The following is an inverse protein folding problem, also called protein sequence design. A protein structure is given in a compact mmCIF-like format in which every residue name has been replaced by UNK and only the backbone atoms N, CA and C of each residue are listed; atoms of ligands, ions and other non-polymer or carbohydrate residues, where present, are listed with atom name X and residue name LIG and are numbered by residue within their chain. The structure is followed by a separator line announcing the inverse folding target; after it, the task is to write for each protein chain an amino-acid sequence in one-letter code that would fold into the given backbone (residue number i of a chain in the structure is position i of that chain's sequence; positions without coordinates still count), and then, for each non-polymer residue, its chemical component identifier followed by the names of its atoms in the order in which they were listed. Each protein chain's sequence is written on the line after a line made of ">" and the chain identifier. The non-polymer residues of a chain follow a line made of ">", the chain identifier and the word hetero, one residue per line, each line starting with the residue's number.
data_IF_499630140193
#
_entry.id   IF_499630140193
#
_cell.length_a   1.000
_cell.length_b   1.000
_cell.length_c   1.000
_cell.angle_alpha   90.00
_cell.angle_beta   90.00
_cell.angle_gamma   90.00
#
_symmetry.space_group_name_H-M   'P 1'
#
loop_
_entity.id
_entity.type
_entity.pdbx_description
1 polymer ?
#
# COMPACT_ATOMS: atom_id res chain seq x y z
N UNK A 1 -48.03 35.87 30.97
CA UNK A 1 -47.91 34.40 31.20
C UNK A 1 -47.06 33.42 29.93
N UNK A 2 -45.87 33.04 30.98
CA UNK A 2 -44.96 31.79 29.98
C UNK A 2 -45.68 30.60 29.72
N UNK A 3 -44.75 30.17 28.86
CA UNK A 3 -44.18 29.00 28.77
C UNK A 3 -43.08 28.89 27.74
N UNK A 4 -41.76 28.14 27.92
CA UNK A 4 -40.87 28.04 26.80
C UNK A 4 -40.50 26.48 26.44
N UNK A 5 -40.42 27.06 25.40
CA UNK A 5 -40.04 25.76 24.11
C UNK A 5 -38.73 24.96 24.81
N UNK A 6 -38.62 23.75 24.86
CA UNK A 6 -37.79 22.54 25.46
C UNK A 6 -36.78 22.19 24.36
N UNK A 7 -35.57 22.84 24.23
CA UNK A 7 -34.41 22.76 23.95
C UNK A 7 -33.58 21.42 24.37
N UNK A 8 -33.44 19.95 23.47
CA UNK A 8 -32.43 18.75 23.87
C UNK A 8 -31.28 19.51 24.19
N UNK A 9 -30.65 19.23 24.90
CA UNK A 9 -29.10 19.47 25.76
C UNK A 9 -28.31 18.46 24.72
N UNK A 10 -26.84 18.76 23.88
CA UNK A 10 -26.01 17.79 23.76
C UNK A 10 -25.26 17.29 24.41
N UNK A 11 -24.35 16.34 25.01
CA UNK A 11 -23.84 15.43 25.93
C UNK A 11 -22.66 16.03 25.59
N UNK A 12 -21.96 16.89 26.58
CA UNK A 12 -20.21 17.12 26.02
C UNK A 12 -19.43 16.16 27.03
N UNK A 13 -18.62 15.90 25.79
CA UNK A 13 -17.63 14.96 26.99
C UNK A 13 -15.81 16.07 26.58
N UNK A 14 -15.59 15.37 28.25
CA UNK A 14 -14.66 16.48 28.26
C UNK A 14 -13.34 16.05 27.87
N UNK A 15 -12.70 17.00 27.09
CA UNK A 15 -11.49 15.94 27.03
C UNK A 15 -10.21 16.20 28.36
N UNK A 16 -9.54 14.92 27.64
CA UNK A 16 -8.21 14.75 28.31
C UNK A 16 -7.36 16.26 28.71
N UNK A 17 -7.26 17.02 29.74
CA UNK A 17 -6.40 17.98 30.16
C UNK A 17 -5.40 17.65 30.14
N UNK A 18 -4.14 17.56 30.02
CA UNK A 18 -2.76 17.60 30.36
C UNK A 18 -1.91 18.26 31.30
N UNK A 19 -1.59 17.36 32.24
CA UNK A 19 -0.77 17.70 33.87
C UNK A 19 0.32 18.95 33.53
N UNK A 20 -0.04 19.79 34.96
CA UNK A 20 1.03 20.81 34.62
C UNK A 20 2.65 20.01 35.71
N UNK A 21 3.62 20.14 35.27
CA UNK A 21 4.85 19.18 36.31
C UNK A 21 5.86 20.59 37.09
N UNK A 22 5.41 21.48 37.20
CA UNK A 22 5.93 22.37 38.07
C UNK A 22 6.18 21.90 39.26
N UNK A 23 7.56 22.38 40.07
CA UNK A 23 8.06 21.89 41.32
C UNK A 23 7.24 22.00 42.25
N UNK A 24 6.46 23.47 42.28
CA UNK A 24 5.55 23.89 43.59
C UNK A 24 4.37 23.17 43.21
N UNK A 25 3.62 22.45 42.50
CA UNK A 25 2.53 21.89 41.75
C UNK A 25 2.80 20.84 42.66
N UNK A 26 3.86 19.66 42.33
CA UNK A 26 4.16 18.86 42.97
C UNK A 26 4.50 18.50 44.64
N UNK A 27 5.51 19.68 44.78
CA UNK A 27 5.47 20.02 46.54
C UNK A 27 4.07 19.72 47.22
N UNK A 28 3.12 20.87 46.44
CA UNK A 28 1.56 21.18 47.30
C UNK A 28 1.01 19.60 47.41
N UNK A 29 1.15 18.70 46.88
CA UNK A 29 0.28 17.39 46.32
C UNK A 29 1.38 16.31 47.31
N UNK A 30 2.59 16.64 47.47
CA UNK A 30 3.08 15.67 48.66
C UNK A 30 2.60 15.86 50.50
N UNK A 31 2.37 17.33 50.12
CA UNK A 31 1.75 18.01 51.28
C UNK A 31 0.87 17.51 52.18
N UNK A 32 -0.33 16.87 50.98
CA UNK A 32 -1.67 16.53 51.20
C UNK A 32 -1.49 15.10 51.67
N UNK A 33 -0.56 13.85 51.28
CA UNK A 33 -0.48 13.00 51.20
C UNK A 33 -1.25 12.03 50.52
N UNK A 34 -1.98 12.60 49.13
CA UNK A 34 -2.66 12.14 48.32
C UNK A 34 -1.93 11.01 47.15
N UNK A 35 -2.57 9.84 46.86
CA UNK A 35 -2.77 8.89 45.77
C UNK A 35 -2.75 9.84 44.42
N UNK A 36 -1.77 9.46 43.42
CA UNK A 36 -2.09 10.30 42.15
C UNK A 36 -3.19 9.66 41.52
N UNK A 37 -4.44 11.04 41.00
CA UNK A 37 -5.65 10.53 40.29
C UNK A 37 -6.75 11.43 40.41
N UNK A 38 -7.06 12.11 41.19
CA UNK A 38 -8.26 13.11 41.23
C UNK A 38 -7.81 14.62 40.89
N UNK A 39 -8.05 15.36 40.33
CA UNK A 39 -8.07 16.74 40.21
C UNK A 39 -8.72 17.41 41.39
N UNK A 40 -8.03 18.67 41.75
CA UNK A 40 -8.70 19.71 42.91
C UNK A 40 -10.08 20.00 41.97
N UNK A 41 -11.10 20.08 42.49
CA UNK A 41 -12.38 21.07 41.70
C UNK A 41 -11.84 22.53 42.52
N UNK A 42 -11.82 23.39 41.58
CA UNK A 42 -11.53 24.82 42.17
C UNK A 42 -12.95 25.48 41.52
N UNK A 43 -13.64 26.06 42.84
CA UNK A 43 -14.79 26.77 42.29
C UNK A 43 -14.35 27.80 41.66
N UNK A 44 -15.56 28.49 40.79
CA UNK A 44 -16.00 29.48 40.38
C UNK A 44 -15.27 30.52 39.85
N UNK A 45 -16.21 31.17 38.42
CA UNK A 45 -16.46 31.62 37.78
C UNK A 45 -15.45 32.97 36.70
N UNK A 46 -16.26 32.87 35.53
CA UNK A 46 -16.01 33.95 34.71
C UNK A 46 -15.36 34.29 33.82
N UNK A 47 -16.26 34.07 32.45
CA UNK A 47 -15.69 34.68 31.37
C UNK A 47 -14.80 34.63 30.22
N UNK A 48 -15.14 34.05 29.00
CA UNK A 48 -15.03 34.56 28.13
C UNK A 48 -13.94 34.15 27.06
N UNK A 49 -14.17 33.48 25.92
CA UNK A 49 -13.24 32.96 25.03
C UNK A 49 -12.42 34.08 24.17
N UNK A 50 -11.32 33.68 23.58
CA UNK A 50 -11.09 34.15 22.52
C UNK A 50 -11.05 33.08 21.42
N UNK A 51 -11.47 32.20 20.26
CA UNK A 51 -11.02 31.19 18.96
C UNK A 51 -10.31 32.08 18.67
N UNK A 52 -9.13 30.96 18.62
CA UNK A 52 -8.19 31.38 17.00
C UNK A 52 -7.21 30.64 16.61
N UNK A 53 -7.46 29.63 15.24
CA UNK A 53 -6.18 28.92 14.66
C UNK A 53 -6.05 27.24 15.22
N UNK A 54 -6.70 26.89 14.19
CA UNK A 54 -6.10 25.18 13.97
C UNK A 54 -5.04 25.22 13.29
N UNK A 55 -3.44 25.57 13.70
CA UNK A 55 -2.44 25.02 13.36
C UNK A 55 -1.82 23.53 13.38
N UNK A 56 -2.19 22.40 12.61
CA UNK A 56 -1.66 21.23 12.20
C UNK A 56 -0.02 21.04 13.06
N UNK A 57 -0.24 21.24 14.21
CA UNK A 57 1.24 20.88 14.81
C UNK A 57 1.72 18.97 14.70
N UNK A 58 2.42 18.92 13.40
CA UNK A 58 3.41 17.89 13.26
C UNK A 58 4.07 17.26 14.81
N UNK A 59 3.15 16.19 15.55
CA UNK A 59 4.34 15.86 16.28
C UNK A 59 5.13 15.37 16.17
N UNK A 60 6.07 15.45 16.19
CA UNK A 60 7.61 15.17 16.07
C UNK A 60 7.11 13.64 16.83
N UNK A 61 8.02 12.46 15.89
CA UNK A 61 7.92 11.30 16.38
C UNK A 61 9.29 11.42 17.46
N UNK A 62 9.00 11.22 18.74
CA UNK A 62 9.76 10.91 19.50
C UNK A 62 10.34 9.21 19.55
N UNK A 63 11.35 9.04 19.05
CA UNK A 63 11.88 7.94 19.27
C UNK A 63 12.61 7.99 20.79
N UNK A 64 11.91 6.93 20.76
CA UNK A 64 11.87 6.42 22.64
C UNK A 64 13.00 5.55 22.36
N UNK A 65 14.54 6.84 23.14
CA UNK A 65 16.03 5.83 23.52
C UNK A 65 15.59 4.72 24.43
N UNK A 66 15.94 3.69 24.27
CA UNK A 66 16.62 2.83 25.20
C UNK A 66 16.62 2.47 26.29
N UNK A 67 17.40 4.15 26.67
CA UNK A 67 17.79 5.18 27.61
C UNK A 67 16.15 4.96 29.06
N UNK A 68 15.68 5.27 28.53
CA UNK A 68 14.37 5.34 29.12
C UNK A 68 13.62 4.55 29.67
N UNK A 69 13.32 3.61 28.52
CA UNK A 69 12.51 2.10 29.23
C UNK A 69 13.56 1.03 30.01
N UNK A 70 14.84 1.49 29.66
CA UNK A 70 15.90 0.86 30.83
C UNK A 70 15.52 1.05 32.54
N UNK A 71 15.27 2.15 32.75
CA UNK A 71 14.94 3.38 33.37
C UNK A 71 14.04 2.51 34.93
N UNK A 72 13.14 1.72 34.63
CA UNK A 72 11.98 1.57 35.57
C UNK A 72 11.68 0.14 35.60
N UNK A 73 11.97 -0.47 35.02
CA UNK A 73 11.26 -1.74 35.07
C UNK A 73 12.82 -3.41 35.31
N UNK A 74 12.16 -4.11 36.19
CA UNK A 74 13.21 -5.60 35.71
C UNK A 74 13.21 -6.61 34.79
N UNK A 75 14.57 -5.94 33.85
CA UNK A 75 14.66 -7.20 32.51
C UNK A 75 14.69 -8.57 32.76
N UNK A 76 13.99 -9.10 31.85
CA UNK A 76 13.70 -10.47 31.95
C UNK A 76 15.43 -11.61 31.85
N UNK A 77 15.20 -12.37 32.05
CA UNK A 77 16.74 -12.79 30.99
C UNK A 77 16.73 -12.92 30.03
N UNK A 78 15.98 -13.03 29.28
CA UNK A 78 15.82 -12.74 27.88
C UNK A 78 16.35 -11.56 27.37
N UNK A 79 15.54 -10.77 27.87
CA UNK A 79 16.45 -8.82 27.27
C UNK A 79 17.75 -8.70 27.92
N UNK A 80 18.19 -9.19 29.00
CA UNK A 80 19.57 -9.28 29.51
C UNK A 80 20.51 -9.87 28.52
N UNK A 81 19.78 -10.74 27.56
CA UNK A 81 20.89 -11.26 26.01
C UNK A 81 21.56 -10.19 25.99
N UNK A 82 23.40 -10.23 25.38
CA UNK A 82 23.71 -9.84 24.44
C UNK A 82 23.09 -9.62 22.92
N UNK A 83 23.26 -8.73 22.30
CA UNK A 83 21.99 -8.06 21.01
C UNK A 83 22.79 -9.66 20.01
N UNK A 84 23.99 -10.24 20.06
CA UNK A 84 24.50 -10.62 19.43
C UNK A 84 23.36 -12.29 19.52
N UNK A 85 23.70 -12.77 20.44
CA UNK A 85 22.95 -13.82 20.97
C UNK A 85 21.33 -13.88 20.58
N UNK A 86 20.66 -12.38 21.18
CA UNK A 86 19.34 -12.37 20.18
C UNK A 86 18.92 -12.13 18.58
N UNK A 87 19.95 -12.00 18.22
CA UNK A 87 20.09 -12.07 16.52
C UNK A 87 20.22 -13.09 16.68
N UNK A 88 21.60 -13.93 16.85
CA UNK A 88 20.95 -15.94 16.74
C UNK A 88 19.68 -16.36 16.63
N UNK A 89 19.27 -15.95 18.29
CA UNK A 89 17.65 -16.63 18.38
C UNK A 89 16.97 -16.61 17.48
N UNK A 90 17.02 -15.13 16.77
CA UNK A 90 15.78 -14.38 15.97
C UNK A 90 16.03 -15.40 14.33
N UNK A 91 17.40 -15.16 14.08
CA UNK A 91 17.84 -15.69 13.01
C UNK A 91 17.42 -17.59 12.85
N UNK A 92 17.58 -17.95 13.86
CA UNK A 92 17.50 -19.93 14.13
C UNK A 92 15.71 -19.73 14.36
N UNK A 93 15.09 -19.09 15.11
CA UNK A 93 13.36 -19.03 14.93
C UNK A 93 12.82 -18.61 13.99
N UNK A 94 13.32 -17.47 13.20
CA UNK A 94 12.93 -16.76 12.18
C UNK A 94 11.53 -15.89 12.84
N UNK A 95 11.45 -16.17 14.05
CA UNK A 95 10.09 -15.26 14.35
C UNK A 95 9.70 -13.97 14.65
N UNK A 96 8.77 -13.32 13.84
CA UNK A 96 8.38 -11.89 13.87
C UNK A 96 8.03 -11.57 15.53
N UNK A 97 7.73 -12.28 16.24
CA UNK A 97 6.97 -12.04 17.33
C UNK A 97 7.61 -11.92 17.95
N UNK A 98 9.13 -11.99 18.09
CA UNK A 98 9.85 -12.17 18.96
C UNK A 98 10.47 -10.40 19.31
N UNK A 99 10.40 -9.78 18.32
CA UNK A 99 10.99 -8.55 18.49
C UNK A 99 9.44 -7.82 19.28
N UNK A 100 8.61 -8.08 18.94
CA UNK A 100 7.25 -7.82 19.60
C UNK A 100 6.78 -7.81 20.62
N UNK A 101 7.55 -8.99 21.51
CA UNK A 101 7.56 -9.51 22.67
C UNK A 101 7.85 -8.28 23.87
N UNK A 102 8.91 -7.79 23.38
CA UNK A 102 9.33 -6.98 24.71
C UNK A 102 9.89 -5.30 23.52
N UNK A 103 9.96 -4.48 24.05
CA UNK A 103 10.48 -3.04 23.34
C UNK A 103 12.09 -3.13 23.66
N UNK A 104 12.50 -3.82 24.92
CA UNK A 104 14.28 -4.17 24.68
C UNK A 104 14.57 -4.86 23.70
N UNK A 105 14.40 -6.10 23.41
CA UNK A 105 14.39 -7.34 22.62
C UNK A 105 13.94 -6.50 20.99
N UNK A 106 12.78 -6.09 20.88
CA UNK A 106 12.80 -5.20 19.89
C UNK A 106 13.56 -4.32 19.21
N UNK A 107 13.78 -2.99 20.10
CA UNK A 107 15.10 -1.96 20.19
C UNK A 107 16.25 -2.50 20.11
N UNK A 108 16.85 -3.87 20.41
CA UNK A 108 18.04 -4.78 19.95
C UNK A 108 18.41 -5.61 18.46
N UNK A 109 17.08 -6.09 18.18
CA UNK A 109 16.99 -6.44 16.87
C UNK A 109 16.15 -5.36 15.77
N UNK A 110 16.36 -4.23 16.36
CA UNK A 110 16.10 -3.05 15.29
C UNK A 110 17.04 -2.21 14.38
N UNK A 111 18.29 -3.31 13.98
CA UNK A 111 19.07 -2.06 13.04
C UNK A 111 18.70 -3.03 11.77
N UNK A 112 19.34 -1.76 11.21
CA UNK A 112 19.19 -1.75 9.08
C UNK A 112 19.86 -3.37 8.83
N UNK A 113 20.78 -4.08 9.18
CA UNK A 113 21.39 -5.33 9.06
C UNK A 113 20.90 -6.24 9.27
N UNK A 114 20.03 -6.41 10.20
CA UNK A 114 19.07 -7.44 10.71
C UNK A 114 17.49 -7.30 10.05
N UNK A 115 17.32 -6.13 9.85
CA UNK A 115 16.02 -6.28 8.48
C UNK A 115 16.21 -7.03 7.41
N UNK A 116 17.52 -5.97 6.42
CA UNK A 116 18.29 -6.80 5.05
C UNK A 116 18.16 -8.45 5.22
N UNK A 117 18.69 -8.75 6.79
CA UNK A 117 19.43 -10.44 6.79
C UNK A 117 17.82 -11.26 7.06
N UNK A 118 16.86 -10.58 7.49
CA UNK A 118 15.57 -11.16 7.56
C UNK A 118 14.78 -11.44 5.86
N UNK A 119 15.04 -10.01 5.51
CA UNK A 119 14.85 -10.52 4.03
C UNK A 119 14.99 -11.16 3.07
N UNK A 120 16.50 -11.28 2.83
CA UNK A 120 17.27 -12.02 2.60
C UNK A 120 17.16 -13.79 2.85
N UNK A 121 16.85 -13.99 3.95
CA UNK A 121 16.80 -15.05 4.37
C UNK A 121 15.66 -15.75 4.09
N UNK A 122 14.44 -14.82 3.91
CA UNK A 122 12.86 -15.30 3.54
C UNK A 122 12.69 -15.02 2.26
N UNK A 123 13.60 -14.44 1.63
CA UNK A 123 13.62 -14.34 0.15
C UNK A 123 13.90 -15.04 -0.97
N UNK A 124 15.51 -15.69 -0.20
CA UNK A 124 16.68 -15.85 -1.37
C UNK A 124 16.44 -17.06 -2.09
N UNK A 125 15.36 -18.12 -1.05
CA UNK A 125 15.00 -18.98 -2.23
C UNK A 125 13.93 -19.23 -3.72
N UNK A 126 13.20 -17.89 -3.38
CA UNK A 126 12.40 -17.58 -4.04
C UNK A 126 13.40 -16.74 -5.41
N UNK A 127 14.24 -15.85 -4.85
CA UNK A 127 15.38 -15.19 -5.74
C UNK A 127 16.22 -16.46 -6.58
N UNK A 128 16.68 -17.37 -6.13
CA UNK A 128 17.60 -18.46 -6.29
C UNK A 128 16.84 -19.31 -7.73
N UNK A 129 15.69 -19.22 -7.17
CA UNK A 129 14.38 -20.00 -8.19
C UNK A 129 14.64 -19.61 -9.37
N UNK A 130 14.12 -18.40 -9.55
CA UNK A 130 14.01 -17.26 -10.19
C UNK A 130 15.03 -16.67 -11.37
N UNK A 131 16.28 -16.55 -10.77
CA UNK A 131 17.12 -16.43 -11.64
C UNK A 131 18.24 -17.43 -11.55
N UNK A 132 18.38 -18.38 -11.26
CA UNK A 132 19.63 -19.21 -11.35
C UNK A 132 18.83 -20.61 -12.54
N UNK A 133 17.67 -20.85 -12.01
CA UNK A 133 17.22 -21.64 -13.22
C UNK A 133 16.28 -21.56 -14.87
N UNK A 134 16.98 -22.04 -15.60
CA UNK A 134 16.27 -21.97 -17.03
C UNK A 134 15.06 -22.46 -16.87
N UNK A 135 13.35 -21.57 -17.30
CA UNK A 135 12.38 -22.37 -17.21
C UNK A 135 11.97 -23.88 -17.72
N UNK A 136 12.71 -24.67 -18.79
CA UNK A 136 12.57 -25.41 -19.12
C UNK A 136 12.06 -26.67 -18.89
N UNK A 137 12.88 -26.62 -17.36
CA UNK A 137 12.12 -28.31 -16.49
C UNK A 137 12.34 -27.59 -15.33
N UNK A 138 10.73 -28.06 -14.83
CA UNK A 138 10.30 -28.40 -13.54
C UNK A 138 8.77 -28.28 -13.18
N UNK A 139 7.95 -29.14 -12.96
CA UNK A 139 6.67 -29.60 -12.89
C UNK A 139 6.59 -29.73 -11.07
N UNK A 140 7.77 -28.77 -10.51
CA UNK A 140 7.82 -28.59 -9.30
C UNK A 140 6.85 -27.44 -8.58
N UNK A 141 6.13 -27.69 -7.00
CA UNK A 141 5.43 -26.84 -6.54
C UNK A 141 6.44 -25.75 -5.89
N UNK A 142 6.15 -24.29 -6.19
CA UNK A 142 6.25 -23.40 -5.67
C UNK A 142 7.19 -22.92 -4.55
N UNK A 143 8.54 -22.39 -5.04
CA UNK A 143 9.51 -21.82 -3.86
C UNK A 143 9.45 -21.10 -3.40
N UNK A 144 9.18 -21.06 -2.17
CA UNK A 144 9.36 -19.92 -1.46
C UNK A 144 8.29 -20.05 0.11
N UNK A 145 8.07 -19.56 1.14
CA UNK A 145 7.61 -19.40 2.00
C UNK A 145 7.02 -18.35 1.86
N UNK A 146 5.75 -18.02 1.38
CA UNK A 146 4.53 -17.21 0.88
C UNK A 146 3.76 -16.73 2.74
N UNK A 147 3.92 -17.19 3.18
CA UNK A 147 3.15 -16.80 4.62
C UNK A 147 4.05 -16.19 4.97
N UNK A 148 5.19 -16.21 5.20
CA UNK A 148 6.93 -15.64 6.01
C UNK A 148 7.12 -14.25 5.41
N UNK A 149 6.92 -14.11 4.13
CA UNK A 149 7.01 -13.14 3.39
C UNK A 149 5.56 -12.19 3.35
N UNK A 150 5.12 -12.46 3.17
CA UNK A 150 3.38 -11.86 3.49
C UNK A 150 3.85 -11.08 5.17
N UNK A 151 3.82 -11.62 6.14
CA UNK A 151 4.42 -11.39 7.86
C UNK A 151 5.49 -10.18 7.55
N UNK A 152 6.45 -11.02 6.33
CA UNK A 152 7.53 -9.58 7.13
C UNK A 152 6.90 -7.97 5.82
N UNK A 153 6.48 -8.19 4.59
CA UNK A 153 5.96 -7.20 4.06
C UNK A 153 4.61 -6.36 4.93
N UNK A 154 3.59 -7.13 5.79
CA UNK A 154 3.37 -6.48 6.55
C UNK A 154 3.80 -5.89 7.71
N UNK A 155 5.62 -6.03 7.89
CA UNK A 155 6.33 -5.14 8.77
C UNK A 155 6.44 -4.12 8.79
N UNK A 156 6.20 -2.73 9.78
CA UNK A 156 6.27 -1.20 9.21
C UNK A 156 8.03 -1.20 8.89
N UNK A 157 9.19 -1.68 9.75
CA UNK A 157 10.41 -1.48 9.22
C UNK A 157 10.32 -2.40 7.41
N UNK A 158 9.42 -3.34 7.06
CA UNK A 158 10.08 -3.93 5.44
C UNK A 158 9.55 -2.51 4.71
N UNK A 159 10.38 -1.26 4.29
CA UNK A 159 9.84 -0.45 3.64
C UNK A 159 10.84 -0.92 2.21
N UNK A 160 10.20 -0.25 1.26
CA UNK A 160 11.04 -0.38 -0.36
C UNK A 160 12.09 -0.44 -0.56
N UNK A 161 12.58 0.99 0.41
CA UNK A 161 14.34 1.21 0.36
C UNK A 161 14.83 0.05 1.32
N UNK A 162 14.55 -1.04 2.12
CA UNK A 162 15.18 -2.06 2.85
C UNK A 162 14.87 -3.21 1.57
N UNK A 163 13.82 -3.76 1.01
CA UNK A 163 13.55 -4.83 0.21
C UNK A 163 14.30 -3.93 -1.31
N UNK A 164 14.83 -3.43 -1.51
CA UNK A 164 15.54 -2.98 -3.23
C UNK A 164 17.07 -3.08 -2.79
N UNK A 165 17.35 -2.45 -1.22
CA UNK A 165 18.77 -2.70 -0.80
C UNK A 165 19.22 -4.10 -0.64
N UNK A 166 18.17 -5.22 0.35
CA UNK A 166 18.04 -6.47 0.08
C UNK A 166 18.27 -6.98 -1.37
N UNK A 167 17.58 -6.77 -2.35
CA UNK A 167 17.54 -7.41 -3.31
C UNK A 167 18.91 -6.81 -4.11
N UNK A 168 19.99 -6.07 -4.21
CA UNK A 168 20.97 -5.41 -4.52
C UNK A 168 22.12 -5.99 -3.95
N UNK A 169 21.91 -6.01 -2.23
CA UNK A 169 22.91 -7.41 -2.03
C UNK A 169 23.23 -8.50 -2.38
N UNK A 170 22.14 -9.36 -2.62
CA UNK A 170 21.73 -10.73 -2.92
C UNK A 170 22.30 -10.84 -4.91
N UNK A 171 21.98 -9.56 -5.34
CA UNK A 171 22.31 -9.49 -6.79
C UNK A 171 24.23 -9.81 -6.81
N UNK A 172 24.43 -9.08 -6.30
CA UNK A 172 25.86 -8.62 -5.68
C UNK A 172 26.39 -10.13 -5.61
N UNK A 173 26.33 -10.76 -4.66
CA UNK A 173 26.49 -12.39 -4.24
C UNK A 173 26.27 -12.92 -5.76
N UNK A 174 25.20 -13.21 -6.23
CA UNK A 174 24.90 -14.05 -7.27
C UNK A 174 26.59 -13.71 -8.44
N UNK A 175 26.20 -12.28 -8.86
CA UNK A 175 27.05 -11.81 -9.77
C UNK A 175 28.26 -12.49 -9.22
N UNK A 176 28.94 -11.88 -7.88
CA UNK A 176 30.30 -12.15 -7.57
C UNK A 176 30.35 -13.87 -8.01
N UNK A 177 29.87 -15.10 -7.82
CA UNK A 177 29.66 -16.31 -8.31
C UNK A 177 29.51 -16.84 -9.72
N UNK A 178 29.51 -15.58 -10.81
CA UNK A 178 29.87 -15.24 -12.48
C UNK A 178 28.23 -15.54 -12.71
N UNK A 179 27.15 -15.64 -12.11
CA UNK A 179 25.83 -15.43 -13.10
C UNK A 179 25.72 -14.02 -13.07
N UNK A 180 25.02 -13.69 -14.65
CA UNK A 180 24.83 -12.86 -14.23
C UNK A 180 22.71 -12.54 -14.88
N UNK A 181 22.39 -12.20 -13.59
CA UNK A 181 20.98 -12.08 -13.74
C UNK A 181 20.49 -10.88 -14.26
N UNK A 182 19.32 -11.02 -15.18
CA UNK A 182 18.57 -9.87 -15.74
C UNK A 182 17.65 -9.10 -14.54
N UNK A 183 17.80 -8.07 -14.14
CA UNK A 183 16.41 -7.39 -13.47
C UNK A 183 14.78 -7.68 -14.09
N UNK A 184 14.07 -8.06 -12.95
CA UNK A 184 12.48 -7.65 -13.97
C UNK A 184 12.25 -6.62 -14.18
N UNK A 185 12.11 -6.29 -15.28
CA UNK A 185 11.28 -4.72 -15.47
C UNK A 185 10.03 -4.60 -16.17
N UNK A 186 9.16 -3.96 -16.32
CA UNK A 186 7.55 -3.85 -16.86
C UNK A 186 7.65 -3.29 -17.99
N UNK A 187 8.14 -2.34 -17.85
CA UNK A 187 8.51 -0.99 -19.23
C UNK A 187 10.09 -0.74 -19.52
N UNK A 188 10.21 -1.58 -20.25
CA UNK A 188 12.00 -1.83 -21.08
C UNK A 188 12.25 -0.85 -21.41
N UNK A 189 13.30 -0.26 -21.83
CA UNK A 189 13.58 1.32 -22.11
C UNK A 189 13.81 0.66 -24.25
N UNK A 190 13.18 1.21 -24.79
CA UNK A 190 13.60 0.49 -26.48
C UNK A 190 14.52 -0.04 -26.59
N UNK A 191 14.27 -1.29 -27.58
CA UNK A 191 15.16 -2.25 -27.22
C UNK A 191 16.20 -1.41 -28.59
N UNK A 192 17.11 -0.54 -28.41
CA UNK A 192 17.76 -0.01 -29.31
C UNK A 192 19.34 -0.47 -29.76
N UNK A 193 18.87 -1.17 -30.85
CA UNK A 193 19.66 -1.93 -31.40
C UNK A 193 21.18 -2.25 -30.86
N UNK A 194 21.17 -3.18 -30.20
CA UNK A 194 22.41 -3.17 -29.20
C UNK A 194 22.38 -4.16 -27.86
N UNK A 195 21.92 -5.37 -28.07
CA UNK A 195 21.67 -6.41 -26.75
C UNK A 195 22.86 -6.38 -26.01
N UNK A 196 23.94 -6.78 -26.19
CA UNK A 196 25.30 -6.67 -25.49
C UNK A 196 25.89 -5.37 -24.70
N UNK A 197 25.51 -3.73 -25.20
CA UNK A 197 25.74 -2.84 -24.14
C UNK A 197 24.55 -2.59 -23.76
N UNK A 198 23.58 -2.75 -23.71
CA UNK A 198 22.29 -2.73 -22.81
C UNK A 198 22.44 -3.43 -21.54
N UNK A 199 22.85 -5.21 -21.37
CA UNK A 199 23.23 -6.29 -20.45
C UNK A 199 24.02 -5.67 -19.77
N UNK A 200 25.61 -4.97 -20.35
CA UNK A 200 25.95 -4.25 -19.62
C UNK A 200 25.79 -3.40 -18.21
N UNK A 201 25.19 -2.06 -19.10
CA UNK A 201 24.69 -0.99 -18.72
C UNK A 201 23.54 -1.02 -17.32
N UNK A 202 22.62 -1.78 -17.81
CA UNK A 202 21.30 -2.42 -17.10
C UNK A 202 22.00 -3.21 -15.53
N UNK A 203 23.36 -3.99 -15.54
CA UNK A 203 23.92 -4.76 -14.74
C UNK A 203 24.47 -4.04 -13.90
N UNK A 204 25.19 -2.46 -14.51
CA UNK A 204 25.77 -1.75 -13.66
C UNK A 204 24.62 -0.70 -12.28
N UNK A 205 23.74 -0.90 -12.70
CA UNK A 205 22.38 0.03 -12.32
C UNK A 205 22.62 -0.75 -10.95
N UNK A 206 21.98 0.12 -9.71
CA UNK A 206 21.28 -0.28 -8.57
C UNK A 206 19.62 -0.47 -8.49
N UNK A 207 19.42 -1.99 -7.89
CA UNK A 207 18.02 -1.76 -7.98
C UNK A 207 17.09 -0.95 -7.54
N UNK A 208 17.71 -0.32 -6.80
CA UNK A 208 16.54 1.04 -6.40
C UNK A 208 16.68 1.90 -7.61
N UNK A 209 18.06 2.23 -8.81
CA UNK A 209 17.88 3.38 -9.81
C UNK A 209 17.08 2.56 -10.91
N UNK A 210 16.96 0.83 -10.90
CA UNK A 210 16.01 -0.01 -12.02
C UNK A 210 15.00 0.51 -11.90
N UNK A 211 14.22 0.30 -10.23
CA UNK A 211 13.13 0.72 -10.06
C UNK A 211 12.73 2.18 -10.76
N UNK A 212 13.51 3.08 -9.90
CA UNK A 212 12.82 4.44 -10.33
C UNK A 212 12.28 4.86 -11.89
N UNK A 213 13.23 4.11 -12.43
CA UNK A 213 13.36 4.19 -13.87
C UNK A 213 12.16 3.53 -14.50
N UNK A 214 11.49 2.45 -14.14
CA UNK A 214 10.41 1.77 -14.08
C UNK A 214 9.06 2.27 -14.02
N UNK A 215 9.12 2.56 -12.73
CA UNK A 215 8.17 3.45 -11.93
C UNK A 215 8.04 4.67 -12.86
N UNK A 216 8.91 5.52 -13.46
CA UNK A 216 8.77 6.76 -13.87
C UNK A 216 7.93 6.40 -15.50
N UNK A 217 8.75 5.14 -16.05
CA UNK A 217 7.90 4.50 -17.29
C UNK A 217 6.49 3.94 -16.99
N UNK A 218 6.27 3.73 -15.78
CA UNK A 218 4.93 3.03 -15.71
C UNK A 218 3.64 4.40 -15.23
N UNK A 219 4.47 5.16 -14.59
CA UNK A 219 3.81 6.77 -14.43
C UNK A 219 3.04 7.57 -15.54
N UNK A 220 4.72 7.44 -16.36
CA UNK A 220 4.15 8.22 -17.73
C UNK A 220 2.78 7.43 -18.64
N UNK A 221 3.46 6.31 -18.78
CA UNK A 221 1.99 5.03 -19.34
C UNK A 221 0.58 5.76 -18.82
N UNK A 222 0.40 5.56 -17.63
CA UNK A 222 -0.79 5.85 -16.48
C UNK A 222 -1.19 7.56 -16.70
N UNK A 223 -0.12 8.39 -16.66
CA UNK A 223 -1.06 9.22 -17.18
C UNK A 223 -1.08 10.14 -18.74
N UNK A 224 -1.00 9.01 -19.32
CA UNK A 224 -1.30 9.22 -21.37
C UNK A 224 -2.88 9.86 -21.21
N UNK A 225 -2.66 10.83 -22.12
CA UNK A 225 -3.37 11.90 -22.65
C UNK A 225 -4.46 10.43 -23.90
N UNK A 226 -5.94 10.60 -24.16
CA UNK A 226 -6.28 10.32 -24.91
C UNK A 226 -6.66 9.00 -25.60
N UNK A 227 -5.53 8.48 -25.80
CA UNK A 227 -4.44 7.73 -26.51
C UNK A 227 -4.36 6.83 -25.77
N UNK A 228 -4.55 6.64 -24.48
CA UNK A 228 -3.59 5.33 -23.69
C UNK A 228 -3.49 3.97 -24.78
N UNK A 229 -2.19 3.87 -24.79
CA UNK A 229 -2.18 2.26 -25.45
C UNK A 229 -2.86 1.32 -24.89
N UNK A 230 -4.38 1.41 -23.95
CA UNK A 230 -4.67 0.75 -23.21
C UNK A 230 -4.38 -1.10 -23.71
N UNK A 231 -4.18 -1.46 -24.73
CA UNK A 231 -3.83 -2.61 -24.99
C UNK A 231 -2.09 -2.98 -24.79
N UNK A 232 -1.36 -1.83 -24.58
CA UNK A 232 -0.20 -2.10 -24.24
C UNK A 232 -0.27 -2.33 -22.70
N UNK A 233 -0.66 -1.15 -21.77
CA UNK A 233 -0.68 -1.54 -20.53
C UNK A 233 -1.82 -3.07 -20.14
N UNK A 234 -2.66 -3.33 -20.56
CA UNK A 234 -3.43 -4.62 -20.58
C UNK A 234 -2.51 -5.97 -21.28
N UNK A 235 -1.43 -6.12 -22.08
CA UNK A 235 -0.58 -6.84 -22.32
C UNK A 235 0.07 -6.78 -21.16
N UNK A 236 0.84 -6.13 -20.65
CA UNK A 236 1.77 -6.02 -19.05
C UNK A 236 0.93 -6.46 -18.33
N UNK A 237 0.02 -6.42 -17.75
CA UNK A 237 -0.61 -6.71 -16.81
C UNK A 237 -1.04 -8.37 -17.04
N UNK A 238 -1.11 -9.00 -18.40
CA UNK A 238 -1.20 -10.40 -18.44
C UNK A 238 0.10 -10.85 -18.75
N UNK A 239 0.72 -9.99 -18.95
CA UNK A 239 2.33 -10.83 -18.65
C UNK A 239 3.15 -10.90 -17.60
N UNK A 240 2.05 -10.51 -16.21
CA UNK A 240 2.76 -10.54 -14.84
C UNK A 240 2.40 -11.90 -14.34
N UNK A 241 1.73 -13.01 -14.81
CA UNK A 241 1.38 -14.61 -14.48
C UNK A 241 2.84 -15.24 -14.47
N UNK A 242 4.33 -14.82 -14.62
CA UNK A 242 5.70 -15.44 -14.62
C UNK A 242 6.89 -14.42 -14.05
N UNK A 243 6.22 -13.35 -13.13
CA UNK A 243 7.17 -12.39 -13.18
C UNK A 243 7.12 -12.26 -11.63
N UNK A 244 8.17 -13.23 -10.82
CA UNK A 244 8.00 -13.24 -9.16
C UNK A 244 9.71 -12.68 -8.52
N UNK A 245 9.45 -11.64 -8.06
CA UNK A 245 10.55 -11.48 -6.96
C UNK A 245 9.91 -12.14 -5.20
N UNK A 246 8.76 -12.74 -5.95
CA UNK A 246 7.75 -12.85 -4.33
C UNK A 246 7.67 -14.19 -4.46
N UNK A 247 7.23 -15.24 -3.11
CA UNK A 247 6.34 -16.65 -3.75
C UNK A 247 5.07 -16.48 -3.77
N UNK A 248 4.65 -17.28 -5.00
CA UNK A 248 3.30 -17.27 -5.22
C UNK A 248 2.63 -17.73 -4.19
N UNK A 249 1.27 -16.76 -3.98
CA UNK A 249 0.31 -16.22 -2.41
C UNK A 249 1.00 -15.41 -1.88
N UNK A 250 1.68 -15.04 -1.90
CA UNK A 250 2.13 -13.73 -0.73
C UNK A 250 1.28 -12.45 -1.62
N UNK A 251 0.22 -12.34 -0.25
CA UNK A 251 -0.24 -11.49 -0.14
C UNK A 251 -0.17 -9.77 0.47
N UNK A 252 -0.80 -9.03 -0.60
CA UNK A 252 -0.54 -7.20 -0.39
C UNK A 252 -1.03 -7.31 1.33
N UNK A 253 0.14 -6.01 1.51
CA UNK A 253 -0.10 -5.20 2.72
C UNK A 253 -1.77 -4.53 3.02
N UNK A 254 -2.63 -5.10 3.68
CA UNK A 254 -3.86 -3.82 4.08
C UNK A 254 -3.58 -2.41 3.84
N UNK A 255 -3.02 -1.91 4.45
CA UNK A 255 -2.39 -0.71 4.58
C UNK A 255 -2.15 -0.58 2.96
N UNK A 256 -1.98 -0.95 2.17
CA UNK A 256 -1.54 -0.23 0.85
C UNK A 256 -2.60 -0.50 -0.36
N UNK A 257 -3.83 -1.01 0.44
CA UNK A 257 -4.80 -1.43 -0.31
C UNK A 257 -6.09 -0.87 0.01
N UNK A 258 -5.86 0.61 0.90
CA UNK A 258 -7.07 1.22 1.36
C UNK A 258 -6.49 2.80 0.87
N UNK A 259 -6.83 3.76 0.68
CA UNK A 259 -6.65 5.17 0.52
C UNK A 259 -6.80 6.16 2.27
N UNK A 260 -6.61 7.30 2.23
CA UNK A 260 -5.73 7.88 0.48
C UNK A 260 -4.54 7.98 0.64
N UNK A 261 -3.98 7.63 -0.71
CA UNK A 261 -2.46 7.08 -1.03
C UNK A 261 -1.87 8.23 -0.82
N UNK A 262 -0.34 7.88 -0.75
CA UNK A 262 0.60 8.94 -0.69
C UNK A 262 1.62 8.23 -1.59
N UNK A 263 2.66 9.76 -2.79
CA UNK A 263 3.34 8.84 -3.99
C UNK A 263 4.44 7.46 -3.18
N UNK A 264 4.80 7.24 -2.16
CA UNK A 264 5.61 6.44 -1.69
C UNK A 264 4.54 5.11 -1.38
N UNK A 265 3.16 5.37 -1.02
CA UNK A 265 2.58 3.81 -0.72
C UNK A 265 2.15 3.34 -2.13
N UNK A 266 2.19 4.46 -3.54
CA UNK A 266 2.10 3.91 -4.91
C UNK A 266 3.23 3.45 -5.05
N UNK A 267 4.40 3.80 -5.20
CA UNK A 267 5.49 2.89 -5.24
C UNK A 267 5.67 1.65 -4.20
N UNK A 268 5.14 1.58 -3.04
CA UNK A 268 5.61 0.27 -2.40
C UNK A 268 4.30 -0.53 -3.10
N UNK A 269 2.93 -0.52 -3.94
CA UNK A 269 1.99 -0.84 -4.37
C UNK A 269 3.04 -1.47 -5.59
N UNK A 270 3.44 -0.34 -6.46
CA UNK A 270 3.53 -1.08 -7.66
C UNK A 270 5.35 -1.96 -7.78
N UNK A 271 5.84 -1.70 -6.69
CA UNK A 271 7.40 -3.23 -6.40
C UNK A 271 6.26 -4.31 -6.44
N UNK A 272 5.29 -4.41 -5.43
CA UNK A 272 4.15 -5.44 -4.34
C UNK A 272 3.46 -6.36 -6.12
N UNK A 273 3.05 -5.23 -6.89
CA UNK A 273 2.41 -5.66 -7.97
C UNK A 273 3.06 -6.66 -8.46
N UNK A 274 4.59 -5.66 -8.68
CA UNK A 274 5.10 -6.31 -10.16
C UNK A 274 6.10 -7.71 -9.96
N UNK A 275 6.24 -7.54 -8.57
CA UNK A 275 6.59 -8.41 -7.60
C UNK A 275 5.84 -9.84 -7.91
N UNK A 276 4.67 -9.58 -7.87
CA UNK A 276 3.90 -11.04 -8.23
C UNK A 276 3.06 -11.11 -6.94
N UNK A 277 2.94 -9.74 -5.85
CA UNK A 277 2.44 -10.00 -4.87
C UNK A 277 0.78 -10.05 -5.35
N UNK A 278 -0.24 -10.91 -4.68
CA UNK A 278 -1.80 -10.93 -5.09
C UNK A 278 -2.79 -10.36 -3.76
N UNK A 279 -3.72 -10.76 -4.71
CA UNK A 279 -5.46 -10.29 -3.51
C UNK A 279 -5.63 -11.77 -3.36
N UNK A 280 -5.73 -11.80 -1.92
CA UNK A 280 -6.40 -13.16 -1.20
C UNK A 280 -7.61 -13.20 -0.77
N UNK A 281 -8.80 -13.84 -1.87
CA UNK A 281 -9.69 -13.67 -1.72
C UNK A 281 -11.03 -14.68 -0.85
N UNK A 282 -10.29 -15.83 0.18
CA UNK A 282 -10.45 -16.88 0.09
C UNK A 282 -10.05 -17.00 1.86
N UNK A 283 -9.22 -16.43 2.25
CA UNK A 283 -8.84 -16.98 3.74
C UNK A 283 -8.03 -15.75 4.50
N UNK A 284 -8.38 -14.26 3.49
CA UNK A 284 -8.08 -13.16 3.88
C UNK A 284 -9.26 -12.06 3.73
N UNK A 285 -9.02 -10.80 4.32
CA UNK A 285 -9.99 -9.62 3.78
C UNK A 285 -9.32 -8.84 3.24
N UNK A 286 -8.27 -9.16 2.45
CA UNK A 286 -7.45 -8.26 1.57
C UNK A 286 -8.06 -8.14 0.06
N UNK A 287 -9.27 -8.92 -0.39
CA UNK A 287 -9.81 -9.05 -1.49
C UNK A 287 -11.24 -7.54 -1.06
N UNK A 288 -11.72 -7.57 0.21
CA UNK A 288 -12.51 -6.97 0.36
C UNK A 288 -11.90 -5.77 0.68
N UNK A 289 -11.02 -5.42 1.34
CA UNK A 289 -9.94 -4.32 1.56
C UNK A 289 -10.02 -3.38 0.17
N UNK A 290 -9.09 -4.33 -0.51
CA UNK A 290 -8.95 -3.99 -2.27
C UNK A 290 -10.58 -3.56 -2.95
N UNK A 291 -11.08 -3.95 -3.15
CA UNK A 291 -12.31 -3.68 -3.60
C UNK A 291 -13.23 -1.54 -3.06
N UNK A 292 -12.60 -1.78 -1.47
CA UNK A 292 -13.10 -0.50 -0.68
C UNK A 292 -12.38 0.39 -0.94
N UNK A 293 -10.54 0.06 -1.13
CA UNK A 293 -10.14 1.45 -1.90
C UNK A 293 -10.35 1.15 -3.45
N UNK A 294 -10.58 -0.12 -4.18
CA UNK A 294 -10.86 0.44 -5.58
C UNK A 294 -11.68 1.39 -6.18
N UNK A 295 -13.33 1.19 -5.13
CA UNK A 295 -14.06 2.44 -5.24
C UNK A 295 -13.36 3.61 -4.84
N UNK A 296 -12.37 3.94 -3.62
CA UNK A 296 -12.14 5.30 -3.04
C UNK A 296 -11.30 5.66 -4.24
N UNK A 297 -10.64 5.04 -5.24
CA UNK A 297 -9.65 5.28 -5.99
C UNK A 297 -10.47 5.71 -7.26
N UNK A 298 -11.19 4.92 -7.24
CA UNK A 298 -12.19 5.53 -8.90
C UNK A 298 -13.03 6.97 -8.42
N UNK A 299 -13.47 7.21 -7.22
CA UNK A 299 -13.88 8.57 -6.53
C UNK A 299 -12.67 9.64 -6.83
N UNK A 300 -11.88 9.09 -6.53
CA UNK A 300 -10.27 10.30 -6.35
C UNK A 300 -9.95 10.29 -8.23
N UNK A 301 -10.21 9.31 -9.35
CA UNK A 301 -9.87 9.25 -10.34
C UNK A 301 -8.12 9.15 -10.45
N UNK A 302 -7.38 8.61 -9.27
CA UNK A 302 -6.22 7.63 -9.20
C UNK A 302 -5.89 6.82 -10.04
N UNK A 303 -5.80 7.18 -11.40
CA UNK A 303 -5.56 5.63 -12.38
C UNK A 303 -4.59 4.95 -12.11
N UNK A 304 -3.65 5.39 -11.55
CA UNK A 304 -2.14 4.59 -11.26
C UNK A 304 -2.59 3.55 -10.01
N UNK A 305 -3.33 3.93 -9.44
CA UNK A 305 -4.08 3.10 -8.14
C UNK A 305 -4.95 1.57 -8.59
N UNK A 306 -5.86 2.46 -9.95
CA UNK A 306 -6.85 1.59 -10.41
C UNK A 306 -6.16 0.46 -11.59
N UNK A 307 -4.90 0.61 -12.00
CA UNK A 307 -4.09 -0.13 -12.74
C UNK A 307 -3.65 -0.98 -11.85
N UNK A 308 -3.42 -0.80 -10.90
CA UNK A 308 -2.23 -1.81 -9.89
C UNK A 308 -3.45 -2.52 -8.87
N UNK A 309 -4.11 -1.91 -8.76
CA UNK A 309 -5.30 -3.12 -8.26
C UNK A 309 -6.12 -4.21 -9.40
N UNK A 310 -6.00 -3.92 -10.15
CA UNK A 310 -6.70 -4.54 -11.43
C UNK A 310 -5.53 -5.21 -11.57
N UNK A 311 -4.46 -5.32 -11.66
CA UNK A 311 -3.30 -6.33 -11.74
C UNK A 311 -2.89 -7.34 -11.11
N UNK A 312 -3.22 -6.75 -9.50
CA UNK A 312 -3.05 -7.42 -8.34
C UNK A 312 -4.39 -8.72 -8.36
N UNK A 313 -4.96 -8.46 -9.66
CA UNK A 313 -6.22 -9.71 -9.48
C UNK A 313 -7.60 -9.37 -8.79
N UNK A 314 -8.00 -7.80 -9.20
CA UNK A 314 -9.35 -7.24 -8.92
C UNK A 314 -9.99 -7.74 -10.35
N UNK A 315 -9.39 -7.92 -11.42
CA UNK A 315 -10.13 -8.33 -12.51
C UNK A 315 -11.31 -8.88 -12.40
N UNK A 316 -11.12 -10.37 -12.04
CA UNK A 316 -12.12 -11.33 -11.73
C UNK A 316 -13.25 -10.96 -11.02
N UNK A 317 -13.03 -9.51 -10.53
CA UNK A 317 -14.39 -9.48 -9.27
C UNK A 317 -14.93 -8.14 -10.14
N UNK A 318 -14.42 -7.60 -11.28
CA UNK A 318 -15.16 -6.59 -12.00
C UNK A 318 -16.54 -7.10 -12.75
N UNK A 319 -17.95 -6.64 -12.04
CA UNK A 319 -19.13 -6.97 -12.31
C UNK A 319 -19.82 -6.20 -12.67
N UNK A 320 -20.78 -5.83 -13.74
CA UNK A 320 -21.63 -4.59 -14.20
C UNK A 320 -22.07 -4.08 -13.48
N UNK A 321 -22.19 -4.28 -12.03
CA UNK A 321 -22.74 -3.68 -10.67
C UNK A 321 -21.58 -2.37 -10.68
N UNK A 322 -20.15 -3.09 -10.49
CA UNK A 322 -18.85 -2.17 -10.22
C UNK A 322 -18.80 -1.22 -11.01
N UNK A 323 -19.22 -1.88 -12.51
CA UNK A 323 -18.95 -0.47 -13.72
C UNK A 323 -20.10 0.25 -13.32
N UNK A 324 -21.21 0.20 -13.34
CA UNK A 324 -22.58 1.11 -13.28
C UNK A 324 -22.01 2.14 -12.31
N UNK A 325 -21.55 1.44 -10.89
CA UNK A 325 -20.90 2.27 -9.87
C UNK A 325 -20.14 3.19 -9.99
N UNK A 326 -19.07 2.79 -11.10
CA UNK A 326 -17.87 3.82 -11.79
C UNK A 326 -18.30 4.61 -12.47
N UNK A 327 -19.39 4.37 -13.44
CA UNK A 327 -20.50 5.09 -14.82
C UNK A 327 -20.85 6.49 -13.78
N UNK A 328 -21.10 6.58 -12.47
CA UNK A 328 -21.84 7.32 -11.99
C UNK A 328 -20.85 8.10 -10.95
N UNK A 329 -19.63 7.69 -10.29
CA UNK A 329 -18.81 8.20 -9.33
C UNK A 329 -17.49 8.34 -9.66
N UNK A 330 -16.82 8.03 -11.14
CA UNK A 330 -15.75 8.07 -11.41
C UNK A 330 -15.62 9.46 -11.28
N UNK A 331 -14.42 10.27 -10.16
CA UNK A 331 -13.34 11.35 -10.69
C UNK A 331 -13.09 12.19 -11.64
N UNK A 332 -11.34 12.20 -11.51
CA UNK A 332 -10.72 12.81 -12.59
C UNK A 332 -10.73 11.81 -13.87
N UNK A 333 -10.03 12.39 -14.75
CA UNK A 333 -9.81 10.92 -15.86
C UNK A 333 -10.56 9.79 -16.37
N UNK A 334 -11.65 10.16 -16.34
CA UNK A 334 -13.50 9.19 -16.46
C UNK A 334 -13.23 8.53 -17.58
N UNK A 335 -13.08 9.15 -18.86
CA UNK A 335 -13.24 8.51 -20.14
C UNK A 335 -11.32 7.49 -19.83
N UNK A 336 -10.72 7.74 -19.89
CA UNK A 336 -10.22 6.22 -19.83
C UNK A 336 -10.13 5.50 -18.92
N UNK A 337 -9.71 6.73 -17.64
CA UNK A 337 -10.88 5.05 -16.64
C UNK A 337 -11.64 4.14 -17.10
N UNK A 338 -12.96 4.41 -17.40
CA UNK A 338 -14.10 3.80 -17.88
C UNK A 338 -13.25 2.94 -19.24
N UNK A 339 -12.35 3.61 -20.18
CA UNK A 339 -12.30 2.72 -21.13
C UNK A 339 -11.55 1.55 -20.45
N UNK A 340 -10.79 1.34 -19.84
CA UNK A 340 -9.98 0.71 -19.48
C UNK A 340 -10.48 -0.40 -18.83
N UNK A 341 -11.93 -0.02 -17.71
CA UNK A 341 -12.45 -0.95 -17.25
C UNK A 341 -13.07 -1.77 -18.03
N UNK A 342 -13.55 -1.20 -19.34
CA UNK A 342 -14.67 -1.79 -20.53
C UNK A 342 -13.88 -2.87 -21.09
N UNK A 343 -12.24 -2.52 -21.38
CA UNK A 343 -11.30 -3.48 -22.13
C UNK A 343 -11.14 -4.82 -21.68
N UNK A 344 -11.37 -4.50 -19.88
CA UNK A 344 -10.62 -5.40 -18.61
C UNK A 344 -11.59 -6.23 -18.21
N UNK A 345 -13.12 -5.73 -18.53
CA UNK A 345 -14.32 -6.44 -18.35
C UNK A 345 -14.91 -7.52 -18.96
N UNK A 346 -14.84 -8.73 -18.54
CA UNK A 346 -15.08 -10.07 -19.16
C UNK A 346 -16.51 -9.96 -19.15
N UNK A 347 -17.82 -9.33 -20.00
CA UNK A 347 -19.27 -8.99 -20.04
C UNK A 347 -20.07 -10.18 -20.62
N UNK A 348 -20.84 -10.71 -20.05
CA UNK A 348 -22.13 -11.34 -20.90
C UNK A 348 -22.75 -10.76 -21.21
N UNK A 349 -23.40 -10.75 -22.59
CA UNK A 349 -24.76 -10.34 -23.24
C UNK A 349 -25.36 -9.38 -22.32
N UNK A 350 -25.80 -10.21 -21.55
CA UNK A 350 -26.99 -9.75 -20.54
C UNK A 350 -26.58 -8.43 -19.63
N UNK A 351 -24.93 -8.97 -19.41
CA UNK A 351 -24.17 -7.75 -18.83
C UNK A 351 -24.02 -6.65 -19.50
N UNK A 352 -23.70 -6.45 -20.53
CA UNK A 352 -23.67 -5.67 -21.40
C UNK A 352 -24.92 -4.95 -22.12
N UNK A 353 -26.21 -5.94 -22.04
CA UNK A 353 -27.54 -5.12 -22.11
C UNK A 353 -27.90 -4.44 -21.16
N UNK A 354 -27.88 -4.57 -19.85
CA UNK A 354 -28.12 -4.22 -18.56
C UNK A 354 -27.05 -2.66 -18.40
N UNK A 355 -25.76 -2.81 -18.53
CA UNK A 355 -24.83 -1.95 -18.49
C UNK A 355 -25.56 -0.41 -19.25
N UNK A 356 -25.50 -1.12 -20.85
CA UNK A 356 -26.14 -0.36 -21.74
C UNK A 356 -27.64 0.78 -21.28
N UNK A 357 -28.30 -0.31 -21.12
CA UNK A 357 -29.93 0.60 -20.56
C UNK A 357 -29.62 1.61 -19.67
N UNK A 358 -28.57 1.23 -18.62
CA UNK A 358 -28.40 2.34 -17.31
C UNK A 358 -27.28 3.48 -18.23
N UNK A 359 -26.81 3.54 -19.06
CA UNK A 359 -26.18 3.93 -19.86
C UNK A 359 -26.79 5.07 -20.61
N UNK A 360 -28.52 4.61 -21.45
CA UNK A 360 -28.56 5.46 -21.77
C UNK A 360 -30.11 6.14 -20.90
N UNK A 361 -29.80 5.68 -19.97
CA UNK A 361 -30.73 6.15 -18.95
C UNK A 361 -30.35 7.45 -18.09
N UNK A 362 -28.88 7.39 -17.93
CA UNK A 362 -27.87 8.58 -17.52
C UNK A 362 -27.98 9.63 -18.55
N UNK A 363 -27.57 9.00 -19.62
CA UNK A 363 -27.66 10.17 -20.62
C UNK A 363 -29.11 10.89 -21.11
N UNK A 364 -30.36 10.24 -20.81
CA UNK A 364 -31.72 10.73 -21.03
C UNK A 364 -31.82 12.13 -19.90
N UNK A 365 -31.36 11.25 -18.59
CA UNK A 365 -30.86 12.28 -17.12
C UNK A 365 -30.58 13.75 -17.72
N UNK A 366 -28.95 13.40 -18.21
CA UNK A 366 -27.84 14.70 -18.33
C UNK A 366 -28.65 15.53 -19.51
N UNK A 367 -29.17 15.05 -20.52
CA UNK A 367 -30.02 15.72 -21.63
C UNK A 367 -31.09 16.60 -21.31
N UNK A 368 -31.97 16.02 -20.20
CA UNK A 368 -32.50 16.90 -19.56
C UNK A 368 -31.94 17.70 -18.69
N UNK A 369 -30.81 17.90 -17.97
CA UNK A 369 -30.53 18.33 -16.93
C UNK A 369 -29.52 19.79 -17.94
N UNK A 370 -29.19 19.60 -18.89
CA UNK A 370 -28.63 20.37 -20.02
C UNK A 370 -26.99 20.10 -19.98
N UNK A 371 -26.32 19.34 -19.26
CA UNK A 371 -25.19 18.96 -18.60
C UNK A 371 -24.32 18.05 -19.99
N UNK A 372 -23.22 19.48 -20.70
CA UNK A 372 -22.85 19.08 -21.60
C UNK A 372 -21.57 18.37 -21.81
N UNK A 373 -21.30 18.52 -20.37
CA UNK A 373 -19.75 17.87 -20.31
C UNK A 373 -19.66 16.06 -19.55
N UNK A 374 -21.32 15.87 -19.33
CA UNK A 374 -21.67 14.95 -18.64
C UNK A 374 -22.18 14.02 -20.23
N UNK A 375 -22.63 14.70 -20.74
CA UNK A 375 -23.10 14.17 -21.56
C UNK A 375 -21.85 13.67 -23.13
N UNK A 376 -20.92 14.31 -23.16
CA UNK A 376 -19.86 14.20 -23.90
C UNK A 376 -18.89 12.89 -23.44
N UNK A 377 -19.18 13.30 -21.90
CA UNK A 377 -18.37 11.51 -21.36
C UNK A 377 -19.58 10.52 -21.58
N UNK A 378 -20.67 10.24 -21.66
CA UNK A 378 -21.40 9.25 -21.80
C UNK A 378 -21.44 9.00 -23.56
N UNK A 379 -21.03 9.90 -24.18
CA UNK A 379 -21.08 9.24 -25.89
C UNK A 379 -19.77 8.87 -26.09
N UNK A 380 -18.84 9.22 -25.56
CA UNK A 380 -17.68 8.88 -25.14
C UNK A 380 -17.20 7.51 -24.83
N UNK A 381 -17.98 6.90 -23.72
CA UNK A 381 -18.36 5.57 -23.13
C UNK A 381 -18.79 4.93 -24.23
N UNK A 382 -19.57 5.28 -24.84
CA UNK A 382 -20.74 4.16 -25.55
C UNK A 382 -19.69 4.24 -26.84
N UNK A 383 -19.32 5.13 -27.53
CA UNK A 383 -17.87 4.68 -28.39
C UNK A 383 -16.98 3.30 -28.32
N UNK A 384 -16.64 3.59 -26.64
CA UNK A 384 -15.80 2.70 -26.41
C UNK A 384 -16.28 1.02 -26.02
N UNK A 385 -17.50 1.05 -25.64
CA UNK A 385 -18.32 -0.20 -26.02
C UNK A 385 -18.76 -0.87 -26.88
N UNK A 386 -18.79 -0.04 -28.25
CA UNK A 386 -18.92 -0.74 -29.31
C UNK A 386 -17.21 -0.79 -30.09
N UNK A 387 -16.31 -0.12 -29.61
CA UNK A 387 -15.12 -0.71 -30.03
C UNK A 387 -14.85 -2.27 -29.23
N UNK A 388 -15.59 -2.16 -28.44
CA UNK A 388 -14.69 -3.13 -27.37
C UNK A 388 -15.85 -5.02 -27.98
N UNK A 389 -17.08 -4.43 -28.95
CA UNK A 389 -17.80 -5.86 -29.34
C UNK A 389 -16.56 -5.83 -31.25
N UNK A 390 -16.16 -4.95 -31.47
CA UNK A 390 -15.44 -5.20 -32.97
C UNK A 390 -13.89 -6.06 -33.26
N UNK A 391 -13.41 -5.96 -32.02
CA UNK A 391 -12.13 -6.56 -31.81
C UNK A 391 -12.26 -7.99 -31.21
#
# INVERSE_FOLDING_TARGET
>A
MARPVVSKTAIKIPGKRTRNTSNPDIAARKKFGRPPGRPLKLTDSGESATFDGLTNTHKKRTVRSLKNIKSKRDMSLLERLPTELLEEIFFYSMNLDLPRSSPVIGGKLSSEVVYIQTVLAAFENTWEWYYASPPEFSFSPIHGDDKLQTSILRCRWASLPILLQSQDIYMRRINAHGLILEPILLFPESKAKGRNREHIALSSKTAAARFDDDFAAFLHAASGSEHVDLLQIYDVGCSLEGVTDLAKGTEIPHSLLLGPWTKEMIRHLYWLVKSGATLNWLTSTSGEAACLGFRDALQAGEFPVILLLMWAGLVHKLDTKMLIWALHNVGSNKIAIMGYLLASADLTDVDESTFRSELEAERDKASWKVDQDRLAFLDAVKDRLEVHKSG
#
